data_IF_679329358461
#
_entry.id   IF_679329358461
#
_cell.length_a   1.000
_cell.length_b   1.000
_cell.length_c   1.000
_cell.angle_alpha   90.00
_cell.angle_beta   90.00
_cell.angle_gamma   90.00
#
_symmetry.space_group_name_H-M   'P 1'
#
loop_
_entity.id
_entity.type
_entity.pdbx_description
1 polymer ?
#
# COMPACT_ATOMS: atom_id res chain seq x y z
N UNK A 1 27.08 -13.73 -1.05
CA UNK A 1 26.32 -13.25 -0.93
C UNK A 1 25.40 -13.30 -0.58
N UNK A 2 24.84 -12.10 0.61
CA UNK A 2 23.45 -12.36 1.43
C UNK A 2 22.19 -11.49 0.40
N UNK A 3 21.07 -12.43 0.32
CA UNK A 3 20.19 -12.00 -0.54
C UNK A 3 18.97 -11.78 0.63
N UNK A 4 17.98 -10.83 0.35
CA UNK A 4 16.69 -10.60 1.53
C UNK A 4 16.12 -10.67 -0.29
N UNK A 5 14.20 -11.10 0.24
CA UNK A 5 13.50 -11.80 -0.25
C UNK A 5 12.21 -10.68 0.61
N UNK A 6 10.87 -10.20 0.07
CA UNK A 6 10.33 -9.64 0.88
C UNK A 6 9.29 -9.07 -0.24
N UNK A 7 7.60 -9.33 0.00
CA UNK A 7 6.72 -8.31 -0.06
C UNK A 7 6.36 -7.40 0.34
N UNK A 8 6.80 -5.93 0.14
CA UNK A 8 5.90 -5.11 0.64
C UNK A 8 5.56 -4.07 0.11
N UNK A 9 4.91 -2.86 0.43
CA UNK A 9 4.81 -1.38 -0.32
C UNK A 9 5.46 -0.64 0.17
N UNK A 10 6.20 0.23 -0.79
CA UNK A 10 6.86 1.47 -0.92
C UNK A 10 5.72 2.79 -0.68
N UNK A 11 6.86 3.99 -0.46
CA UNK A 11 5.81 5.03 -0.50
C UNK A 11 5.08 5.37 -1.58
N UNK A 12 5.42 4.88 -3.25
CA UNK A 12 4.24 4.89 -3.68
C UNK A 12 2.98 4.21 -3.58
N UNK A 13 3.37 3.13 -3.10
CA UNK A 13 2.26 2.21 -2.98
C UNK A 13 1.55 2.63 -1.98
N UNK A 14 2.08 3.06 -0.31
CA UNK A 14 1.35 3.69 -0.20
C UNK A 14 0.16 4.74 -0.42
N UNK A 15 0.62 5.73 -1.05
CA UNK A 15 -0.08 7.01 -1.30
C UNK A 15 -1.00 6.23 -2.47
N UNK A 16 -0.92 5.76 -3.40
CA UNK A 16 -1.66 5.14 -3.98
C UNK A 16 -3.01 4.54 -3.29
N UNK A 17 -2.72 3.35 -2.09
CA UNK A 17 -3.46 3.07 -1.59
C UNK A 17 -4.36 4.52 -1.21
N UNK A 18 -3.77 4.96 -0.30
CA UNK A 18 -4.43 6.18 0.58
C UNK A 18 -5.49 7.41 -0.37
N UNK A 19 -4.96 7.57 -1.72
CA UNK A 19 -5.51 8.46 -2.54
C UNK A 19 -6.41 7.44 -3.35
N UNK A 20 -6.00 6.27 -3.57
CA UNK A 20 -7.13 5.23 -4.35
C UNK A 20 -8.48 5.01 -3.59
N UNK A 21 -8.09 4.81 -2.86
CA UNK A 21 -9.52 4.44 -1.13
C UNK A 21 -10.39 5.87 -1.36
N UNK A 22 -10.17 7.41 -1.22
CA UNK A 22 -10.70 8.39 -1.36
C UNK A 22 -11.13 9.15 -2.87
N UNK A 23 -10.43 8.57 -3.09
CA UNK A 23 -10.92 9.10 -4.76
C UNK A 23 -11.85 8.49 -5.69
N UNK A 24 -11.79 6.96 -5.33
CA UNK A 24 -12.66 6.01 -5.77
C UNK A 24 -13.92 6.00 -5.51
N UNK A 25 -14.10 6.57 -3.95
CA UNK A 25 -15.56 6.12 -3.29
C UNK A 25 -15.76 7.95 -3.36
N UNK A 26 -15.21 8.44 -3.67
CA UNK A 26 -15.83 10.26 -3.77
C UNK A 26 -16.49 10.37 -5.26
N UNK A 27 -15.44 9.39 -6.06
CA UNK A 27 -15.99 9.44 -7.60
C UNK A 27 -16.43 8.58 -8.05
N UNK A 28 -17.13 7.78 -7.47
CA UNK A 28 -18.47 6.46 -7.78
C UNK A 28 -19.56 7.35 -6.77
N UNK A 29 -19.39 7.46 -5.76
CA UNK A 29 -20.70 8.47 -5.26
C UNK A 29 -21.23 9.20 -6.04
N UNK A 30 -20.47 10.34 -6.20
CA UNK A 30 -20.37 11.59 -7.51
C UNK A 30 -21.16 11.12 -8.59
N UNK A 31 -20.58 9.95 -9.70
CA UNK A 31 -21.30 9.82 -10.71
C UNK A 31 -22.33 9.15 -10.32
N UNK A 32 -22.77 8.23 -9.12
CA UNK A 32 -24.42 7.75 -9.34
C UNK A 32 -25.31 8.85 -8.75
N UNK A 33 -24.69 9.74 -7.95
CA UNK A 33 -25.80 11.16 -7.69
C UNK A 33 -25.84 12.00 -8.80
N UNK A 34 -24.71 11.91 -9.76
CA UNK A 34 -25.13 12.79 -11.02
C UNK A 34 -25.72 11.80 -12.34
N UNK A 35 -25.67 10.80 -12.13
CA UNK A 35 -26.23 9.77 -13.30
C UNK A 35 -28.41 9.84 -12.41
N UNK A 36 -28.59 9.80 -11.35
CA UNK A 36 -29.87 9.86 -10.66
C UNK A 36 -29.99 11.27 -11.05
N UNK A 37 -29.44 12.55 -11.19
CA UNK A 37 -29.76 13.52 -11.22
C UNK A 37 -30.07 14.03 -12.63
N UNK A 38 -29.53 13.52 -13.37
CA UNK A 38 -29.33 13.54 -15.20
C UNK A 38 -30.85 12.73 -15.65
N UNK A 39 -30.65 11.08 -15.47
CA UNK A 39 -31.44 10.51 -16.15
C UNK A 39 -32.68 10.04 -15.20
N UNK A 40 -32.92 10.48 -13.89
CA UNK A 40 -34.41 10.17 -13.46
C UNK A 40 -34.91 11.59 -12.55
N UNK A 41 -34.40 12.31 -13.32
CA UNK A 41 -35.19 13.67 -13.13
C UNK A 41 -36.81 14.05 -12.93
N UNK A 42 -37.11 12.72 -13.73
CA UNK A 42 -38.61 12.90 -14.43
C UNK A 42 -39.33 11.52 -13.96
N UNK A 43 -38.82 10.51 -12.92
CA UNK A 43 -39.38 9.46 -11.83
C UNK A 43 -40.09 10.07 -10.27
N UNK A 44 -41.44 10.72 -10.22
CA UNK A 44 -42.07 10.50 -9.53
C UNK A 44 -41.93 8.89 -8.32
N UNK A 45 -40.98 8.86 -7.61
CA UNK A 45 -40.52 7.69 -6.99
C UNK A 45 -42.42 7.44 -6.48
N UNK A 46 -42.73 6.95 -6.59
CA UNK A 46 -43.60 6.09 -6.03
C UNK A 46 -43.83 6.31 -4.49
N UNK A 47 -44.85 6.51 -3.60
CA UNK A 47 -44.43 6.46 -2.18
C UNK A 47 -43.91 5.87 -1.76
N UNK A 48 -43.93 4.50 -2.19
CA UNK A 48 -42.78 3.75 -1.49
C UNK A 48 -40.79 4.02 -0.88
N UNK A 49 -40.65 5.45 -1.83
CA UNK A 49 -39.07 5.78 -1.97
C UNK A 49 -39.09 7.22 -0.96
N UNK A 50 -40.02 7.76 -0.72
CA UNK A 50 -39.95 8.54 0.38
C UNK A 50 -39.12 8.60 1.44
N UNK A 51 -38.63 7.25 1.45
CA UNK A 51 -37.92 6.84 2.51
C UNK A 51 -36.40 7.66 2.28
N UNK A 52 -35.83 8.59 2.78
CA UNK A 52 -34.56 9.53 2.67
C UNK A 52 -33.31 7.87 2.55
N UNK A 53 -33.90 7.13 3.71
CA UNK A 53 -32.50 5.92 4.11
C UNK A 53 -32.51 4.96 3.05
N UNK A 54 -33.69 5.00 2.75
CA UNK A 54 -33.52 4.19 1.30
C UNK A 54 -32.54 4.57 -0.26
N UNK A 55 -32.73 5.53 0.01
CA UNK A 55 -32.04 6.32 -1.15
C UNK A 55 -30.70 6.99 -0.62
N UNK A 56 -29.95 6.95 0.23
CA UNK A 56 -28.64 7.06 0.88
C UNK A 56 -28.47 5.28 0.62
N UNK A 57 -28.56 4.66 1.09
CA UNK A 57 -28.62 3.29 0.98
C UNK A 57 -28.26 2.94 -0.53
N UNK A 58 -29.24 2.80 -1.73
CA UNK A 58 -29.36 2.92 -2.75
C UNK A 58 -27.97 3.88 -3.58
N UNK A 59 -26.94 4.67 -3.00
CA UNK A 59 -26.30 5.17 -3.49
C UNK A 59 -24.79 4.51 -2.94
N UNK A 60 -24.84 4.21 -1.44
CA UNK A 60 -23.79 3.90 -0.44
C UNK A 60 -22.89 2.56 -1.03
N UNK A 61 -24.56 1.48 -0.85
CA UNK A 61 -24.31 0.33 -1.34
C UNK A 61 -23.19 0.34 -2.27
N UNK A 62 -23.52 0.32 -3.50
CA UNK A 62 -22.94 0.27 -5.05
C UNK A 62 -21.62 1.12 -5.20
N UNK A 63 -21.66 2.10 -4.12
CA UNK A 63 -20.19 2.70 -4.18
C UNK A 63 -19.36 1.86 -3.19
N UNK A 64 -20.12 1.74 -2.29
CA UNK A 64 -18.52 0.83 -1.66
C UNK A 64 -18.19 -0.49 -2.16
N UNK A 65 -19.35 -1.16 -2.98
CA UNK A 65 -18.88 -2.43 -3.76
C UNK A 65 -17.87 -2.30 -4.35
N UNK A 66 -17.92 -0.89 -5.75
CA UNK A 66 -17.38 -0.52 -6.30
C UNK A 66 -15.72 -0.10 -6.33
N UNK A 67 -16.04 0.81 -4.81
CA UNK A 67 -14.95 0.93 -4.55
C UNK A 67 -13.74 -0.31 -3.46
N UNK A 68 -14.19 -1.38 -3.42
CA UNK A 68 -13.80 -2.49 -2.78
C UNK A 68 -13.14 -3.23 -4.29
N UNK A 69 -13.56 -3.18 -5.30
CA UNK A 69 -13.26 -3.66 -6.46
C UNK A 69 -12.10 -3.12 -6.98
N UNK A 70 -12.30 -1.70 -7.00
CA UNK A 70 -11.12 -0.68 -7.13
C UNK A 70 -10.03 -0.92 -6.55
N UNK A 71 -10.24 -0.61 -5.35
CA UNK A 71 -9.05 -1.62 -4.53
C UNK A 71 -8.40 -2.55 -3.96
N UNK A 72 -8.87 -3.57 -4.87
CA UNK A 72 -8.41 -4.55 -4.74
C UNK A 72 -7.12 -4.29 -6.15
N UNK A 73 -7.73 -3.84 -6.89
CA UNK A 73 -7.15 -3.51 -8.70
C UNK A 73 -5.89 -2.80 -7.73
N UNK A 74 -5.97 -1.25 -7.07
CA UNK A 74 -4.94 -1.04 -5.94
C UNK A 74 -3.49 -1.77 -5.79
N UNK A 75 -4.21 -2.53 -4.64
CA UNK A 75 -3.60 -3.63 -3.81
C UNK A 75 -2.45 -4.13 -4.73
N UNK A 76 -2.85 -5.12 -5.40
CA UNK A 76 -2.28 -5.52 -6.87
C UNK A 76 -0.98 -4.59 -7.48
N UNK A 77 -1.10 -3.42 -7.51
CA UNK A 77 0.02 -2.64 -7.88
C UNK A 77 0.84 -2.07 -7.02
N UNK A 78 0.16 -1.94 -5.29
CA UNK A 78 1.10 -1.16 -4.30
C UNK A 78 1.89 -2.24 -4.06
N UNK A 79 1.78 -3.62 -3.77
CA UNK A 79 2.43 -4.76 -3.02
C UNK A 79 2.89 -5.06 -3.98
N UNK A 80 4.67 -4.74 -3.56
CA UNK A 80 5.30 -5.83 -4.68
C UNK A 80 6.59 -6.60 -4.12
N UNK A 81 6.87 -7.48 -4.83
CA UNK A 81 8.14 -8.59 -3.86
C UNK A 81 9.64 -7.79 -4.30
N UNK A 82 10.35 -7.52 -3.81
CA UNK A 82 11.67 -6.81 -3.44
C UNK A 82 12.87 -7.73 -3.35
N UNK A 83 13.52 -8.08 -4.17
CA UNK A 83 14.57 -8.84 -4.23
C UNK A 83 16.14 -7.88 -4.22
N UNK A 84 17.06 -7.92 -2.53
CA UNK A 84 17.68 -7.21 -2.25
C UNK A 84 18.88 -7.77 -2.31
N UNK A 85 20.08 -7.58 -2.75
CA UNK A 85 21.58 -8.06 -2.46
C UNK A 85 22.41 -7.16 -2.98
N UNK A 86 23.22 -7.42 -2.23
CA UNK A 86 24.97 -6.58 -2.51
C UNK A 86 25.54 -7.16 -3.53
N UNK A 87 26.29 -6.33 -4.38
CA UNK A 87 27.24 -6.25 -5.48
C UNK A 87 28.56 -5.16 -5.10
N UNK A 88 29.37 -5.50 -5.04
CA UNK A 88 31.26 -4.74 -4.78
C UNK A 88 30.33 -3.26 -4.08
N UNK A 89 29.86 -3.52 -2.62
CA UNK A 89 29.53 -2.72 -1.84
C UNK A 89 28.30 -1.53 -2.25
N UNK A 90 27.57 -1.66 -3.54
CA UNK A 90 26.54 -0.84 -3.89
C UNK A 90 25.36 -1.94 -3.14
N UNK A 91 24.25 -1.84 -2.61
CA UNK A 91 23.56 -2.34 -2.35
C UNK A 91 22.11 -2.18 -3.84
N UNK A 92 21.88 -3.33 -3.97
CA UNK A 92 20.89 -3.24 -5.16
C UNK A 92 19.73 -3.78 -4.65
N UNK A 93 18.19 -2.67 -4.72
CA UNK A 93 17.04 -3.12 -4.61
C UNK A 93 16.09 -3.44 -5.39
N UNK A 94 15.87 -4.90 -6.24
CA UNK A 94 15.33 -5.20 -7.31
C UNK A 94 13.73 -5.32 -7.01
N UNK A 95 12.73 -4.89 -8.21
CA UNK A 95 11.46 -4.77 -8.13
C UNK A 95 11.22 -5.58 -9.37
N UNK A 96 9.71 -6.08 -9.37
CA UNK A 96 9.68 -5.86 -10.63
C UNK A 96 9.40 -5.33 -12.17
N UNK A 97 9.91 -3.92 -11.72
CA UNK A 97 9.95 -2.74 -12.73
C UNK A 97 11.08 -2.17 -12.63
N UNK A 98 12.10 -2.12 -11.51
CA UNK A 98 13.13 -1.00 -11.41
C UNK A 98 14.06 -1.83 -10.63
N UNK A 99 15.10 -1.29 -10.78
CA UNK A 99 16.76 -1.50 -9.80
C UNK A 99 16.93 -0.44 -9.31
N UNK A 100 17.32 -0.23 -7.95
CA UNK A 100 17.78 0.95 -7.73
C UNK A 100 19.00 0.06 -7.04
N UNK A 101 20.08 1.19 -7.37
CA UNK A 101 21.16 1.08 -6.70
C UNK A 101 21.74 2.05 -5.70
N UNK A 102 21.98 1.63 -4.66
CA UNK A 102 22.61 2.67 -3.36
C UNK A 102 23.83 2.11 -2.49
N UNK A 103 24.67 2.87 -3.25
CA UNK A 103 26.21 2.90 -2.35
C UNK A 103 26.10 3.19 -1.11
N UNK A 104 26.75 2.61 -0.19
CA UNK A 104 26.23 2.28 1.36
C UNK A 104 26.88 3.58 1.97
N UNK A 105 28.02 4.40 1.07
CA UNK A 105 28.01 5.81 1.95
C UNK A 105 27.48 7.09 1.96
N UNK A 106 25.86 6.24 0.78
CA UNK A 106 24.67 7.56 0.41
C UNK A 106 23.71 7.39 1.29
N UNK A 107 23.75 6.03 2.28
CA UNK A 107 23.01 5.69 3.47
C UNK A 107 22.82 6.59 4.40
N UNK A 108 22.12 7.50 5.48
CA UNK A 108 22.51 8.22 6.56
C UNK A 108 22.37 7.50 7.90
N UNK A 109 21.19 7.03 7.79
CA UNK A 109 20.50 6.42 8.45
C UNK A 109 19.13 5.31 8.06
N UNK A 110 19.20 4.81 9.58
CA UNK A 110 17.92 3.20 9.14
C UNK A 110 17.26 2.99 10.65
N UNK A 111 15.91 3.11 10.21
CA UNK A 111 15.24 3.14 11.28
C UNK A 111 14.30 2.15 10.81
N UNK A 112 13.81 1.23 11.57
CA UNK A 112 12.71 0.36 12.03
C UNK A 112 12.26 0.19 12.84
N UNK A 113 10.84 0.05 12.57
CA UNK A 113 9.56 0.05 13.21
C UNK A 113 9.24 -0.60 13.56
N UNK A 114 8.44 -1.94 13.96
CA UNK A 114 7.55 -3.03 14.84
C UNK A 114 6.37 -2.22 15.01
N UNK A 115 5.14 -2.55 14.64
CA UNK A 115 3.67 -2.05 15.17
C UNK A 115 2.66 -3.67 15.05
N UNK A 116 1.74 -3.43 15.75
CA UNK A 116 0.46 -4.33 15.78
C UNK A 116 1.08 -5.62 16.56
N UNK A 117 -0.02 -6.26 16.80
CA UNK A 117 0.03 -7.71 17.33
C UNK A 117 0.05 -8.71 16.07
N UNK A 118 0.03 -10.21 16.79
CA UNK A 118 0.37 -11.56 15.66
C UNK A 118 -0.47 -11.54 14.20
N UNK A 119 -1.67 -10.38 14.17
CA UNK A 119 -2.89 -10.59 13.46
C UNK A 119 -2.79 -9.37 12.45
N UNK A 120 -2.21 -8.42 13.34
CA UNK A 120 -2.17 -7.00 12.12
C UNK A 120 -0.72 -6.54 12.58
N UNK A 121 -0.20 -7.54 12.31
CA UNK A 121 1.10 -6.97 12.31
C UNK A 121 2.08 -6.25 11.04
N UNK A 122 2.96 -5.31 11.48
CA UNK A 122 3.37 -4.14 10.28
C UNK A 122 4.67 -3.51 10.64
N UNK A 123 5.72 -3.92 10.21
CA UNK A 123 7.23 -4.06 9.85
C UNK A 123 7.76 -2.41 9.11
N UNK A 124 8.00 -1.62 9.10
CA UNK A 124 8.69 -0.78 8.46
C UNK A 124 9.78 -0.13 8.59
N UNK A 125 10.52 -0.56 7.48
CA UNK A 125 12.19 -0.03 7.49
C UNK A 125 11.71 1.71 6.85
N UNK A 126 12.93 2.33 7.21
CA UNK A 126 12.97 3.84 6.85
C UNK A 126 14.61 3.91 6.70
N UNK A 127 14.92 3.67 5.50
CA UNK A 127 16.42 3.96 4.49
C UNK A 127 16.60 5.79 4.56
N UNK A 128 17.05 6.49 4.97
CA UNK A 128 17.12 7.63 4.70
C UNK A 128 18.96 7.87 3.88
N UNK A 129 18.57 8.64 2.67
CA UNK A 129 19.50 8.92 1.54
C UNK A 129 19.87 10.41 1.84
N UNK A 130 20.81 10.42 0.77
CA UNK A 130 21.32 11.97 0.75
C UNK A 130 20.23 12.82 -0.53
N UNK A 131 19.37 11.78 -1.29
CA UNK A 131 18.26 12.33 -2.29
C UNK A 131 16.80 12.12 -1.60
N UNK A 132 16.81 10.56 -1.15
CA UNK A 132 15.05 10.23 -0.87
C UNK A 132 15.17 9.56 0.08
N UNK A 133 14.28 9.77 0.79
CA UNK A 133 13.98 8.40 1.99
C UNK A 133 13.42 7.00 1.10
N UNK A 134 14.21 5.65 0.97
CA UNK A 134 13.13 4.56 1.06
C UNK A 134 12.19 4.15 1.83
N UNK A 135 11.21 4.15 1.80
CA UNK A 135 10.33 3.12 2.92
C UNK A 135 9.69 1.82 2.23
N UNK A 136 9.91 0.94 3.22
CA UNK A 136 8.91 -0.38 3.11
C UNK A 136 8.14 -0.90 3.93
N UNK A 137 7.52 -0.92 3.72
CA UNK A 137 5.95 -1.62 4.47
C UNK A 137 5.57 -3.16 4.26
N UNK A 138 5.91 -3.61 5.70
CA UNK A 138 5.38 -5.19 5.60
C UNK A 138 4.50 -5.38 6.49
N UNK A 139 3.27 -6.49 5.89
CA UNK A 139 2.03 -6.09 6.43
C UNK A 139 1.87 -7.85 6.36
N UNK A 140 1.01 -8.53 7.41
CA UNK A 140 0.39 -9.59 6.90
C UNK A 140 -0.74 -9.59 5.89
N UNK A 141 -0.96 -10.66 5.63
CA UNK A 141 -2.51 -11.00 5.13
C UNK A 141 -3.32 -10.48 5.33
N UNK A 142 -3.92 -10.85 6.88
CA UNK A 142 -5.08 -10.27 7.46
C UNK A 142 -5.41 -9.10 7.00
N UNK A 143 -4.18 -8.32 7.36
CA UNK A 143 -4.31 -6.48 6.90
C UNK A 143 -4.99 -6.44 5.13
N UNK A 144 -5.62 -5.64 4.98
CA UNK A 144 -6.58 -5.54 3.76
C UNK A 144 -5.42 -5.02 2.57
N UNK A 145 -4.25 -4.63 3.20
CA UNK A 145 -2.93 -3.96 2.04
C UNK A 145 -1.91 -4.50 2.49
N UNK A 146 -1.66 -5.84 3.11
CA UNK A 146 -1.14 -6.84 3.37
C UNK A 146 -1.02 -8.13 2.18
N UNK A 147 0.23 -8.71 2.40
CA UNK A 147 0.25 -10.21 1.38
C UNK A 147 1.34 -10.65 2.22
N UNK A 148 1.84 -10.57 3.27
CA UNK A 148 3.24 -10.65 3.51
C UNK A 148 2.91 -11.89 4.25
N UNK A 149 4.15 -13.02 4.36
CA UNK A 149 4.40 -14.01 5.31
C UNK A 149 5.34 -13.86 6.35
N UNK A 150 5.11 -14.57 7.44
CA UNK A 150 5.94 -14.55 8.42
C UNK A 150 7.77 -14.35 7.68
N UNK A 151 8.24 -15.16 6.63
CA UNK A 151 9.64 -15.17 6.18
C UNK A 151 9.61 -13.74 5.73
N UNK A 152 8.47 -13.24 5.10
CA UNK A 152 8.65 -11.75 4.76
C UNK A 152 9.49 -10.56 5.84
N UNK A 153 8.83 -11.05 6.82
CA UNK A 153 8.98 -10.40 8.45
C UNK A 153 10.73 -10.58 8.78
N UNK A 154 11.03 -11.58 8.68
CA UNK A 154 12.01 -12.25 8.99
C UNK A 154 13.14 -11.80 8.23
N UNK A 155 12.51 -11.70 6.41
CA UNK A 155 14.39 -11.11 6.04
C UNK A 155 14.15 -9.48 6.09
N UNK A 156 13.05 -8.96 5.84
CA UNK A 156 13.26 -7.79 6.11
C UNK A 156 13.84 -7.52 7.51
N UNK A 157 13.58 -8.21 8.56
CA UNK A 157 14.38 -7.76 10.03
C UNK A 157 15.74 -8.14 9.72
N UNK A 158 16.21 -9.33 9.27
CA UNK A 158 17.29 -9.54 9.18
C UNK A 158 18.08 -8.76 7.83
N UNK A 159 17.49 -8.13 6.99
CA UNK A 159 18.11 -7.17 5.99
C UNK A 159 18.10 -5.66 6.88
N UNK A 160 17.37 -5.20 7.95
CA UNK A 160 17.69 -3.84 8.85
C UNK A 160 18.60 -4.47 9.06
N UNK A 161 19.31 -5.19 10.45
CA UNK A 161 20.69 -5.86 10.90
C UNK A 161 22.11 -5.87 9.89
N UNK A 162 21.50 -6.10 8.88
CA UNK A 162 22.47 -6.36 8.10
C UNK A 162 22.95 -5.14 7.58
N UNK A 163 22.14 -3.66 7.13
CA UNK A 163 22.15 -2.46 6.77
C UNK A 163 22.81 -1.86 7.73
N UNK A 164 22.21 -2.15 9.61
CA UNK A 164 22.73 -1.16 10.37
C UNK A 164 24.41 -1.66 10.64
N UNK A 165 24.38 -3.06 10.95
CA UNK A 165 26.27 -3.67 10.67
C UNK A 165 27.24 -2.90 9.05
N UNK A 166 26.63 -2.61 8.79
CA UNK A 166 27.14 -2.05 7.39
C UNK A 166 27.36 -0.25 7.16
N UNK A 167 26.69 0.33 8.03
CA UNK A 167 26.53 1.66 8.37
C UNK A 167 27.59 2.14 9.50
N UNK A 168 27.54 1.52 10.37
CA UNK A 168 28.19 1.93 11.89
C UNK A 168 29.60 1.26 11.58
N UNK A 169 30.26 0.53 10.38
CA UNK A 169 31.41 0.51 10.32
C UNK A 169 32.42 1.65 9.95
#
# INVERSE_FOLDING_TARGET
MKEYNFKASDNNGEMLVGLGFSFSFMGVAGLILMLRLVLFPKIKYSSYVNNIYLEKFLIVVPALIITAYVMKLIKKYAIKNYHIYEDKEILKIENDKKIIELAYIAIKDVKFNKKGNNIFKCYKIIIKTNSKDLKFFVRTKENYFGGATENDFDNLENFYFFLKEKIEK
#
